data_IF_052935997785
#
_entry.id   IF_052935997785
#
_cell.length_a   1.000
_cell.length_b   1.000
_cell.length_c   1.000
_cell.angle_alpha   90.00
_cell.angle_beta   90.00
_cell.angle_gamma   90.00
#
_symmetry.space_group_name_H-M   'P 1'
#
loop_
_entity.id
_entity.type
_entity.pdbx_description
1 polymer ?
#
# COMPACT_ATOMS: atom_id res chain seq x y z
N UNK A 1 2.96 -24.72 7.34
CA UNK A 1 1.53 -24.68 6.45
C UNK A 1 0.19 -25.40 7.17
N UNK A 2 -0.43 -24.63 7.42
CA UNK A 2 -1.91 -24.72 8.09
C UNK A 2 -2.62 -25.92 7.70
N UNK A 3 -3.29 -27.00 8.63
CA UNK A 3 -4.00 -27.81 7.80
C UNK A 3 -5.09 -27.02 7.03
N UNK A 4 -6.07 -26.03 6.96
CA UNK A 4 -6.88 -25.70 7.02
C UNK A 4 -6.88 -24.85 5.24
N UNK A 5 -5.50 -24.07 4.86
CA UNK A 5 -5.09 -23.51 3.63
C UNK A 5 -4.55 -24.90 3.05
N UNK A 6 -4.45 -26.25 3.11
CA UNK A 6 -4.21 -27.71 2.49
C UNK A 6 -5.68 -27.54 2.31
N UNK A 7 -6.41 -28.13 2.96
CA UNK A 7 -7.76 -28.52 2.68
C UNK A 7 -8.41 -27.07 1.35
N UNK A 8 -8.18 -25.86 1.57
CA UNK A 8 -8.66 -25.40 0.14
C UNK A 8 -7.19 -25.22 -0.84
N UNK A 9 -6.11 -25.71 -0.75
CA UNK A 9 -5.50 -25.62 -2.29
C UNK A 9 -6.18 -26.97 -2.95
N UNK A 10 -6.19 -27.86 -2.03
CA UNK A 10 -6.76 -29.45 -2.42
C UNK A 10 -8.37 -29.41 -3.25
N UNK A 11 -9.12 -28.25 -2.55
CA UNK A 11 -10.30 -27.93 -2.79
C UNK A 11 -10.29 -27.57 -4.45
N UNK A 12 -9.28 -26.29 -4.13
CA UNK A 12 -9.39 -25.75 -5.46
C UNK A 12 -8.88 -26.87 -6.84
N UNK A 13 -7.58 -27.44 -6.35
CA UNK A 13 -7.37 -28.11 -7.27
C UNK A 13 -8.59 -29.44 -8.04
N UNK A 14 -9.07 -30.11 -6.88
CA UNK A 14 -10.08 -30.90 -7.19
C UNK A 14 -11.44 -30.09 -8.48
N UNK A 15 -11.82 -29.15 -8.11
CA UNK A 15 -12.44 -28.33 -8.45
C UNK A 15 -11.68 -27.89 -9.65
N UNK A 16 -10.68 -27.42 -10.48
CA UNK A 16 -9.80 -27.29 -11.34
C UNK A 16 -10.15 -28.92 -12.64
N UNK A 17 -10.29 -29.99 -11.45
CA UNK A 17 -9.74 -31.69 -12.54
C UNK A 17 -11.04 -31.52 -12.76
N UNK A 18 -12.71 -31.10 -12.40
CA UNK A 18 -13.81 -31.35 -12.62
C UNK A 18 -13.83 -30.30 -13.60
N UNK A 19 -13.94 -29.04 -13.81
CA UNK A 19 -13.85 -28.13 -14.92
C UNK A 19 -13.34 -28.60 -16.44
N UNK A 20 -11.66 -29.09 -15.82
CA UNK A 20 -11.07 -29.55 -17.34
C UNK A 20 -12.27 -30.55 -17.81
N UNK A 21 -12.29 -31.44 -17.26
CA UNK A 21 -13.00 -32.90 -17.59
C UNK A 21 -14.28 -32.68 -18.28
N UNK A 22 -14.90 -31.45 -17.48
CA UNK A 22 -16.38 -31.12 -17.88
C UNK A 22 -15.93 -30.45 -19.65
N UNK A 23 -14.86 -29.60 -19.10
CA UNK A 23 -14.68 -28.58 -20.88
C UNK A 23 -14.52 -29.81 -21.43
N UNK A 24 -13.36 -30.28 -21.73
CA UNK A 24 -13.05 -31.90 -22.54
C UNK A 24 -14.57 -32.64 -22.44
N UNK A 25 -15.47 -33.11 -22.09
CA UNK A 25 -16.69 -33.62 -22.26
C UNK A 25 -17.14 -33.04 -23.29
N UNK A 26 -17.24 -32.17 -23.42
CA UNK A 26 -18.28 -31.15 -23.95
C UNK A 26 -17.86 -31.44 -25.27
N UNK A 27 -18.71 -31.68 -26.44
CA UNK A 27 -18.56 -31.71 -27.78
C UNK A 27 -18.91 -30.30 -28.16
N UNK A 28 -17.89 -29.63 -28.21
CA UNK A 28 -18.23 -28.12 -28.55
C UNK A 28 -16.37 -27.44 -29.32
N UNK A 29 -16.68 -26.46 -30.04
CA UNK A 29 -15.62 -25.80 -30.48
C UNK A 29 -14.37 -25.62 -29.77
N UNK A 30 -13.18 -25.48 -30.18
CA UNK A 30 -12.07 -25.22 -29.56
C UNK A 30 -11.39 -24.07 -30.09
N UNK A 31 -10.71 -23.15 -28.59
CA UNK A 31 -9.99 -22.66 -29.34
C UNK A 31 -8.78 -22.76 -30.52
N UNK A 32 -8.22 -21.63 -31.38
CA UNK A 32 -7.06 -21.84 -32.18
C UNK A 32 -6.21 -21.58 -31.50
N UNK A 33 -5.09 -22.85 -31.39
CA UNK A 33 -4.26 -23.29 -30.56
C UNK A 33 -3.26 -22.21 -30.62
N UNK A 34 -2.82 -21.64 -31.59
CA UNK A 34 -2.10 -20.10 -31.80
C UNK A 34 -2.87 -18.88 -31.49
N UNK A 35 -4.12 -18.58 -31.48
CA UNK A 35 -4.46 -17.33 -30.38
C UNK A 35 -4.30 -18.19 -28.74
N UNK A 36 -4.13 -19.34 -28.75
CA UNK A 36 -4.57 -19.70 -26.77
C UNK A 36 -2.70 -19.62 -26.45
N UNK A 37 -2.12 -19.89 -27.62
CA UNK A 37 -0.41 -19.72 -26.89
C UNK A 37 -0.35 -18.10 -26.86
N UNK A 38 -0.42 -17.17 -28.15
CA UNK A 38 -0.38 -15.73 -27.79
C UNK A 38 -1.29 -15.03 -26.57
N UNK A 39 -2.33 -15.59 -26.01
CA UNK A 39 -2.63 -14.89 -24.90
C UNK A 39 -2.46 -15.48 -23.59
N UNK A 40 -1.92 -16.62 -23.66
CA UNK A 40 -0.80 -17.52 -22.42
C UNK A 40 0.28 -16.93 -22.54
N UNK A 41 1.08 -16.27 -23.57
CA UNK A 41 2.29 -15.65 -23.56
C UNK A 41 2.10 -13.81 -22.98
N UNK A 42 1.24 -13.87 -23.57
CA UNK A 42 1.25 -11.75 -22.81
C UNK A 42 0.43 -12.15 -21.70
N UNK A 43 -0.39 -12.74 -21.00
CA UNK A 43 -0.76 -13.00 -19.93
C UNK A 43 0.46 -13.37 -19.06
N UNK A 44 1.29 -14.23 -19.39
CA UNK A 44 2.94 -14.74 -18.74
C UNK A 44 3.93 -13.32 -18.65
N UNK A 45 3.83 -12.55 -19.75
CA UNK A 45 4.24 -11.47 -20.08
C UNK A 45 4.12 -10.36 -19.31
N UNK A 46 2.62 -9.95 -18.79
CA UNK A 46 1.60 -9.31 -17.97
C UNK A 46 2.07 -9.50 -16.76
N UNK A 47 1.92 -10.79 -16.20
CA UNK A 47 2.13 -11.62 -14.37
C UNK A 47 3.67 -11.13 -14.35
N UNK A 48 4.74 -11.15 -15.30
CA UNK A 48 5.50 -11.06 -15.12
C UNK A 48 6.64 -9.67 -15.01
N UNK A 49 5.58 -8.57 -15.18
CA UNK A 49 5.77 -7.46 -15.45
C UNK A 49 5.03 -6.52 -14.54
N UNK A 50 5.04 -6.94 -12.98
CA UNK A 50 4.10 -6.43 -12.18
C UNK A 50 4.63 -5.00 -11.93
N UNK A 51 3.75 -4.10 -12.02
CA UNK A 51 4.46 -2.46 -11.18
C UNK A 51 3.45 -2.77 -9.80
N UNK A 52 4.83 -2.21 -9.13
CA UNK A 52 4.20 -1.57 -7.59
C UNK A 52 3.37 -0.52 -7.79
N UNK A 53 2.42 -0.43 -7.41
CA UNK A 53 1.95 1.06 -7.29
C UNK A 53 2.36 1.45 -5.91
N UNK A 54 2.37 3.01 -5.78
CA UNK A 54 2.01 3.90 -4.08
C UNK A 54 1.49 3.24 -3.10
N UNK A 55 0.56 3.17 -3.76
CA UNK A 55 -0.68 2.18 -2.41
C UNK A 55 -0.76 1.01 -2.62
N UNK A 56 0.30 0.34 -1.62
CA UNK A 56 0.47 -1.32 -1.26
C UNK A 56 -0.62 -1.92 -2.03
N UNK A 57 -1.25 -1.66 -3.45
CA UNK A 57 -2.48 -1.97 -4.22
C UNK A 57 -1.26 -2.67 -5.26
N UNK A 58 -0.60 -3.97 -5.60
CA UNK A 58 -0.26 -3.96 -7.01
C UNK A 58 -1.46 -4.25 -8.12
N UNK A 59 -1.80 -3.88 -8.83
CA UNK A 59 -2.66 -3.85 -10.15
C UNK A 59 -1.60 -4.78 -11.45
N UNK A 60 -2.34 -6.11 -11.01
CA UNK A 60 -1.50 -6.55 -12.46
C UNK A 60 -2.55 -6.51 -14.08
N UNK A 61 -1.97 -6.29 -15.12
CA UNK A 61 -2.73 -5.59 -16.15
C UNK A 61 -3.23 -7.52 -16.91
N UNK A 62 -2.61 -8.73 -16.10
CA UNK A 62 -3.31 -9.84 -16.33
C UNK A 62 -4.37 -10.24 -16.87
N UNK A 63 -5.20 -9.31 -16.19
CA UNK A 63 -6.43 -10.02 -16.01
C UNK A 63 -7.28 -9.17 -17.55
N UNK A 64 -6.94 -7.95 -18.07
CA UNK A 64 -7.12 -7.51 -19.31
C UNK A 64 -6.81 -8.83 -20.09
N UNK A 65 -5.69 -9.55 -20.55
CA UNK A 65 -5.44 -10.53 -21.33
C UNK A 65 -6.01 -11.62 -20.98
N UNK A 66 -6.77 -11.91 -19.54
CA UNK A 66 -8.18 -12.60 -19.62
C UNK A 66 -9.26 -12.67 -20.65
N UNK A 67 -9.72 -11.27 -20.23
CA UNK A 67 -11.23 -10.49 -21.19
C UNK A 67 -10.52 -10.17 -22.08
N UNK A 68 -9.76 -10.13 -22.96
CA UNK A 68 -9.17 -10.44 -24.29
C UNK A 68 -9.47 -11.71 -24.82
N UNK A 69 -8.87 -12.65 -24.04
CA UNK A 69 -8.64 -14.27 -24.19
C UNK A 69 -10.69 -14.42 -24.41
N UNK A 70 -11.43 -14.44 -23.65
CA UNK A 70 -12.40 -13.92 -23.66
C UNK A 70 -13.57 -14.15 -24.66
N UNK A 71 -12.92 -12.72 -24.94
CA UNK A 71 -13.39 -12.26 -25.90
C UNK A 71 -13.02 -12.44 -27.74
N UNK A 72 -11.92 -12.85 -27.83
CA UNK A 72 -11.39 -12.98 -29.00
C UNK A 72 -12.05 -15.30 -29.41
N UNK A 73 -11.91 -15.44 -28.06
CA UNK A 73 -12.81 -17.20 -28.29
C UNK A 73 -14.37 -17.13 -28.78
N UNK A 74 -14.88 -15.68 -29.03
CA UNK A 74 -16.63 -15.89 -28.91
C UNK A 74 -16.53 -16.93 -29.95
N UNK A 75 -17.59 -17.91 -29.40
CA UNK A 75 -18.02 -18.99 -30.54
C UNK A 75 -17.17 -19.84 -30.63
N UNK A 76 -15.98 -19.87 -29.79
CA UNK A 76 -14.64 -21.01 -30.48
C UNK A 76 -14.40 -21.84 -29.09
N UNK A 77 -14.91 -21.89 -27.70
CA UNK A 77 -14.40 -22.56 -27.06
C UNK A 77 -13.99 -21.62 -25.64
N UNK A 78 -14.39 -20.49 -25.77
CA UNK A 78 -14.46 -19.56 -24.78
C UNK A 78 -13.90 -20.05 -23.88
N UNK A 79 -14.62 -21.41 -22.76
CA UNK A 79 -14.58 -21.71 -21.68
C UNK A 79 -13.25 -22.60 -21.23
N UNK A 80 -13.07 -23.37 -22.29
CA UNK A 80 -11.96 -23.68 -22.27
C UNK A 80 -10.48 -23.10 -22.59
N UNK A 81 -10.65 -21.95 -23.88
CA UNK A 81 -9.63 -21.08 -23.61
C UNK A 81 -9.42 -20.52 -23.04
N UNK A 82 -10.63 -19.77 -21.77
CA UNK A 82 -10.10 -18.96 -20.65
C UNK A 82 -8.99 -19.50 -19.90
N UNK A 83 -9.93 -20.66 -19.80
CA UNK A 83 -9.08 -21.85 -18.37
C UNK A 83 -7.83 -21.92 -18.75
N UNK A 84 -7.16 -22.04 -20.17
CA UNK A 84 -6.02 -22.58 -20.46
C UNK A 84 -5.19 -21.04 -20.10
N UNK A 85 -5.71 -20.32 -20.61
CA UNK A 85 -4.79 -18.67 -20.57
C UNK A 85 -4.40 -18.70 -19.04
N UNK A 86 -5.54 -18.24 -18.43
CA UNK A 86 -6.13 -18.79 -17.07
C UNK A 86 -4.58 -19.57 -16.08
N UNK A 87 -5.09 -20.50 -16.42
CA UNK A 87 -4.03 -21.65 -15.70
C UNK A 87 -2.29 -21.65 -16.02
N UNK A 88 -1.85 -21.56 -17.72
CA UNK A 88 -0.64 -21.47 -18.30
C UNK A 88 0.20 -20.10 -17.84
N UNK A 89 -0.81 -18.96 -18.07
CA UNK A 89 -0.39 -17.60 -18.49
C UNK A 89 0.00 -16.98 -17.24
N UNK A 90 -0.27 -17.50 -15.73
CA UNK A 90 -0.20 -16.98 -14.51
C UNK A 90 1.19 -17.60 -14.06
N UNK A 91 2.21 -17.99 -14.63
CA UNK A 91 3.23 -18.64 -14.45
C UNK A 91 4.50 -17.60 -13.79
N UNK A 92 4.76 -17.29 -12.27
CA UNK A 92 5.74 -16.08 -11.76
C UNK A 92 6.63 -16.95 -12.05
N UNK A 93 8.08 -16.03 -12.41
CA UNK A 93 9.44 -16.49 -12.52
C UNK A 93 9.99 -16.20 -11.23
N UNK A 94 9.37 -15.45 -10.65
CA UNK A 94 10.00 -15.26 -8.69
C UNK A 94 9.44 -16.54 -8.04
N UNK A 95 8.37 -17.18 -8.19
CA UNK A 95 7.98 -18.09 -7.35
C UNK A 95 8.48 -19.05 -7.67
N UNK A 96 8.65 -19.53 -9.10
CA UNK A 96 9.81 -20.72 -9.31
C UNK A 96 10.79 -20.73 -8.82
N UNK A 97 11.79 -19.63 -9.13
CA UNK A 97 12.97 -19.47 -8.60
C UNK A 97 12.77 -19.96 -7.35
N UNK A 98 12.30 -19.01 -6.44
CA UNK A 98 12.03 -19.47 -4.97
C UNK A 98 11.78 -20.70 -4.00
N UNK A 99 11.24 -21.64 -5.09
CA UNK A 99 10.82 -22.46 -5.52
C UNK A 99 9.20 -22.88 -4.56
N UNK A 100 8.37 -21.70 -4.36
CA UNK A 100 7.11 -21.37 -3.60
C UNK A 100 6.12 -22.44 -4.57
N UNK A 101 6.31 -23.62 -5.18
CA UNK A 101 5.15 -24.44 -6.11
C UNK A 101 3.62 -24.57 -5.46
N UNK A 102 4.10 -24.41 -4.22
CA UNK A 102 2.45 -24.44 -3.68
C UNK A 102 1.40 -23.47 -3.95
N UNK A 103 1.94 -22.22 -4.00
CA UNK A 103 1.17 -20.62 -4.00
C UNK A 103 1.15 -20.90 -5.76
N UNK A 104 2.29 -20.98 -6.07
CA UNK A 104 2.42 -20.93 -8.10
C UNK A 104 1.20 -21.61 -8.13
N UNK A 105 0.98 -22.90 -7.87
CA UNK A 105 -0.20 -23.94 -7.97
C UNK A 105 -1.51 -23.24 -7.37
N UNK A 106 -1.57 -22.73 -6.86
CA UNK A 106 -2.81 -21.90 -6.09
C UNK A 106 -3.34 -20.82 -7.23
N UNK A 107 -2.27 -19.90 -7.31
CA UNK A 107 -2.57 -19.01 -8.67
C UNK A 107 -2.96 -19.41 -9.94
N UNK A 108 -2.15 -20.28 -10.16
CA UNK A 108 -2.51 -21.16 -11.57
C UNK A 108 -4.09 -21.62 -11.75
N UNK A 109 -4.44 -22.43 -10.58
CA UNK A 109 -5.98 -23.02 -9.99
C UNK A 109 -7.09 -22.06 -10.09
N UNK A 110 -6.82 -20.85 -9.16
CA UNK A 110 -7.72 -19.88 -9.01
C UNK A 110 -7.68 -18.65 -10.55
N UNK A 111 -6.90 -18.55 -10.59
CA UNK A 111 -6.78 -18.18 -12.08
C UNK A 111 -7.84 -18.63 -13.25
N UNK A 112 -7.53 -20.44 -13.46
CA UNK A 112 -8.41 -21.06 -14.32
C UNK A 112 -9.88 -20.80 -13.92
N UNK A 113 -10.15 -21.25 -12.47
CA UNK A 113 -11.39 -21.59 -12.10
C UNK A 113 -12.31 -19.59 -12.90
N UNK A 114 -11.46 -18.64 -12.02
CA UNK A 114 -11.83 -17.31 -11.90
C UNK A 114 -12.51 -17.63 -13.83
N UNK A 115 -11.30 -17.42 -14.87
CA UNK A 115 -11.32 -17.17 -16.03
C UNK A 115 -12.46 -18.39 -16.84
N UNK A 116 -12.30 -19.60 -16.55
CA UNK A 116 -13.49 -20.17 -17.16
C UNK A 116 -15.14 -19.79 -16.27
N UNK A 117 -15.32 -19.52 -15.34
CA UNK A 117 -16.62 -18.72 -15.01
C UNK A 117 -16.96 -17.73 -15.58
N UNK A 118 -15.90 -16.69 -15.73
CA UNK A 118 -15.75 -15.68 -16.36
C UNK A 118 -16.71 -15.76 -18.25
N UNK A 119 -15.78 -16.51 -18.79
CA UNK A 119 -16.23 -16.94 -19.98
C UNK A 119 -17.26 -18.17 -20.35
N UNK A 120 -17.85 -18.62 -19.11
CA UNK A 120 -19.12 -19.38 -18.73
C UNK A 120 -20.32 -18.26 -18.95
N UNK A 121 -20.54 -17.53 -18.20
CA UNK A 121 -20.79 -16.37 -17.87
C UNK A 121 -21.21 -15.45 -19.30
N UNK A 122 -20.17 -15.50 -20.19
CA UNK A 122 -19.75 -14.41 -21.13
C UNK A 122 -20.74 -15.30 -22.36
N UNK A 123 -19.91 -16.42 -22.46
CA UNK A 123 -20.72 -17.57 -23.22
C UNK A 123 -22.58 -17.40 -23.20
N UNK A 124 -22.81 -17.96 -22.27
CA UNK A 124 -24.46 -18.17 -21.28
C UNK A 124 -25.23 -16.55 -22.03
N UNK A 125 -24.79 -15.57 -22.15
CA UNK A 125 -25.28 -14.50 -22.36
C UNK A 125 -25.71 -14.33 -24.08
N UNK A 126 -24.86 -14.75 -24.84
CA UNK A 126 -25.16 -15.29 -26.35
C UNK A 126 -25.31 -13.69 -27.07
N UNK A 127 -25.49 -12.82 -26.12
CA UNK A 127 -25.26 -11.17 -26.94
C UNK A 127 -24.53 -10.10 -27.62
N UNK A 128 -24.08 -11.04 -28.65
CA UNK A 128 -22.94 -10.48 -29.92
C UNK A 128 -22.15 -9.40 -30.48
N UNK A 129 -23.67 -8.90 -30.37
CA UNK A 129 -23.09 -7.58 -30.96
C UNK A 129 -24.31 -6.14 -30.16
N UNK A 130 -23.85 -5.16 -30.04
CA UNK A 130 -24.23 -3.72 -29.15
C UNK A 130 -24.45 -3.79 -28.10
N UNK A 131 -24.91 -3.00 -27.35
CA UNK A 131 -25.13 -2.63 -25.83
C UNK A 131 -25.44 -4.16 -24.77
N UNK A 132 -25.39 -5.30 -25.31
CA UNK A 132 -25.71 -6.72 -24.82
C UNK A 132 -24.06 -7.03 -24.64
N UNK A 133 -23.34 -6.74 -25.97
CA UNK A 133 -22.07 -7.74 -25.61
C UNK A 133 -21.25 -7.02 -24.40
N UNK A 134 -21.84 -5.86 -24.20
CA UNK A 134 -20.73 -4.77 -22.76
C UNK A 134 -21.50 -5.07 -21.75
N UNK A 135 -22.98 -5.62 -21.64
CA UNK A 135 -23.00 -5.99 -20.20
C UNK A 135 -23.28 -7.56 -20.24
N UNK A 136 -22.60 -8.22 -21.12
CA UNK A 136 -22.10 -9.58 -20.83
C UNK A 136 -20.53 -9.33 -20.02
N UNK A 137 -19.87 -8.35 -20.80
CA UNK A 137 -18.65 -8.09 -20.23
C UNK A 137 -18.75 -7.82 -19.23
N UNK A 138 -19.27 -6.90 -18.26
CA UNK A 138 -19.55 -6.34 -17.46
C UNK A 138 -19.98 -8.01 -15.95
N UNK A 139 -20.93 -8.46 -16.77
CA UNK A 139 -20.83 -9.82 -15.64
C UNK A 139 -20.23 -10.62 -15.46
N UNK A 140 -19.36 -10.82 -16.82
CA UNK A 140 -18.25 -11.64 -16.85
C UNK A 140 -17.33 -10.84 -16.08
N UNK A 141 -16.86 -10.00 -16.10
CA UNK A 141 -15.83 -9.40 -15.25
C UNK A 141 -16.03 -9.25 -13.91
N UNK A 142 -16.84 -9.37 -13.40
CA UNK A 142 -17.86 -8.49 -12.09
C UNK A 142 -18.07 -10.95 -11.77
N UNK A 143 -18.05 -11.50 -12.61
CA UNK A 143 -18.12 -12.74 -11.87
C UNK A 143 -16.71 -13.58 -11.80
N UNK A 144 -15.54 -13.07 -12.59
CA UNK A 144 -14.02 -13.39 -12.39
C UNK A 144 -13.95 -12.53 -10.93
N UNK A 145 -14.28 -11.50 -11.14
CA UNK A 145 -14.18 -10.64 -9.22
C UNK A 145 -14.67 -11.42 -7.82
N UNK A 146 -15.81 -11.79 -8.57
CA UNK A 146 -16.34 -12.76 -7.40
C UNK A 146 -15.66 -13.77 -7.11
N UNK A 147 -15.37 -14.34 -8.23
CA UNK A 147 -14.95 -15.98 -7.60
C UNK A 147 -13.27 -16.09 -7.15
N UNK A 148 -12.38 -14.76 -8.12
CA UNK A 148 -11.04 -14.49 -7.62
C UNK A 148 -11.29 -13.98 -6.09
N UNK A 149 -12.34 -12.84 -5.43
CA UNK A 149 -11.86 -13.10 -4.35
C UNK A 149 -12.07 -13.93 -3.44
N UNK A 150 -13.58 -14.33 -3.53
CA UNK A 150 -13.70 -15.98 -2.66
C UNK A 150 -12.93 -16.80 -2.59
N UNK A 151 -11.88 -16.86 -3.39
CA UNK A 151 -10.70 -17.97 -3.25
C UNK A 151 -9.79 -17.05 -3.16
N UNK A 152 -8.88 -16.24 -2.82
CA UNK A 152 -7.91 -15.35 -2.51
C UNK A 152 -8.18 -14.71 -1.11
N UNK A 153 -9.26 -14.43 -0.93
CA UNK A 153 -9.74 -13.31 0.47
C UNK A 153 -9.36 -15.11 1.76
N UNK A 154 -9.81 -16.40 1.80
CA UNK A 154 -9.53 -16.95 2.67
C UNK A 154 -8.30 -17.54 2.47
N UNK A 155 -8.01 -18.06 1.35
CA UNK A 155 -6.39 -18.39 1.46
C UNK A 155 -5.24 -17.32 2.30
N UNK A 156 -5.45 -15.77 1.36
CA UNK A 156 -4.75 -15.13 2.73
C UNK A 156 -4.64 -15.02 3.76
N UNK A 157 -5.96 -14.84 4.34
CA UNK A 157 -6.58 -14.70 5.65
C UNK A 157 -5.79 -16.26 6.62
N UNK A 158 -6.07 -17.33 6.34
CA UNK A 158 -5.57 -18.70 7.04
C UNK A 158 -4.30 -18.63 6.48
N UNK A 159 -3.25 -17.94 5.29
CA UNK A 159 -1.92 -18.21 5.54
C UNK A 159 -1.42 -17.26 6.27
N UNK A 160 -2.06 -15.99 6.61
CA UNK A 160 -1.20 -15.07 7.32
C UNK A 160 -1.83 -14.79 8.57
N UNK A 161 -2.66 -15.88 9.13
CA UNK A 161 -3.65 -15.46 10.30
C UNK A 161 -4.06 -13.95 10.67
N UNK A 162 -4.66 -13.39 8.79
CA UNK A 162 -5.39 -12.11 9.40
C UNK A 162 -6.68 -12.30 9.63
N UNK A 163 -7.52 -10.87 10.14
CA UNK A 163 -8.69 -11.21 10.08
C UNK A 163 -9.45 -11.20 9.06
N UNK A 164 -10.59 -11.80 8.07
CA UNK A 164 -10.58 -11.26 7.04
C UNK A 164 -11.23 -10.00 6.52
N UNK A 165 -11.46 -9.61 7.59
CA UNK A 165 -12.13 -8.22 7.19
C UNK A 165 -10.73 -7.16 7.12
N UNK A 166 -9.42 -7.44 7.57
CA UNK A 166 -8.46 -6.89 7.24
C UNK A 166 -8.04 -7.17 5.34
N UNK A 167 -7.77 -8.14 5.30
CA UNK A 167 -7.66 -8.54 4.11
C UNK A 167 -9.25 -7.97 3.27
N UNK A 168 -10.08 -8.07 2.85
CA UNK A 168 -11.36 -7.11 2.82
C UNK A 168 -11.00 -5.77 2.47
N UNK A 169 -10.33 -5.59 3.63
CA UNK A 169 -10.20 -3.71 3.56
C UNK A 169 -8.76 -3.29 2.58
N UNK A 170 -8.25 -4.36 2.30
CA UNK A 170 -6.51 -3.97 1.62
C UNK A 170 -7.40 -4.28 0.48
N UNK A 171 -8.18 -5.13 -0.19
CA UNK A 171 -8.65 -5.92 -1.60
C UNK A 171 -9.77 -5.59 -2.14
N UNK A 172 -10.70 -4.36 -1.43
CA UNK A 172 -11.83 -3.63 -1.75
C UNK A 172 -11.55 -2.09 -2.67
N UNK A 173 -9.90 -1.44 -2.42
CA UNK A 173 -9.87 -0.80 -3.39
C UNK A 173 -9.74 -1.16 -4.84
N UNK A 174 -9.25 -2.18 -5.35
CA UNK A 174 -8.62 -2.65 -6.76
C UNK A 174 -10.47 -3.14 -7.37
N UNK A 175 -10.80 -3.20 -6.64
CA UNK A 175 -12.35 -3.81 -7.21
C UNK A 175 -12.67 -2.98 -8.59
N UNK A 176 -12.91 -1.47 -8.56
CA UNK A 176 -13.06 -0.76 -9.68
C UNK A 176 -12.40 -1.18 -10.85
N UNK A 177 -11.18 -1.41 -10.73
CA UNK A 177 -9.92 -1.80 -11.92
C UNK A 177 -10.22 -2.65 -12.52
N UNK A 178 -10.77 -3.31 -11.76
CA UNK A 178 -11.47 -5.06 -12.52
C UNK A 178 -12.57 -4.30 -13.73
N UNK A 179 -13.58 -3.10 -13.32
CA UNK A 179 -14.21 -2.98 -14.85
C UNK A 179 -13.29 -2.37 -15.68
N UNK A 180 -12.75 -1.79 -15.20
CA UNK A 180 -12.02 -0.73 -16.19
C UNK A 180 -10.97 -1.71 -17.39
N UNK A 181 -9.95 -2.75 -16.77
CA UNK A 181 -9.34 -3.69 -17.48
C UNK A 181 -10.43 -4.66 -17.69
N UNK A 182 -11.22 -5.19 -17.39
CA UNK A 182 -12.58 -5.97 -18.31
C UNK A 182 -12.63 -5.34 -19.18
N UNK A 183 -13.15 -4.02 -19.32
CA UNK A 183 -13.73 -3.38 -20.55
C UNK A 183 -12.88 -3.05 -21.47
N UNK A 184 -11.66 -2.78 -21.21
CA UNK A 184 -10.39 -2.53 -21.92
C UNK A 184 -9.80 -4.33 -22.73
N UNK A 185 -10.19 -5.54 -22.26
CA UNK A 185 -10.07 -6.50 -22.29
C UNK A 185 -10.56 -6.65 -23.57
N UNK A 186 -11.97 -6.68 -23.08
CA UNK A 186 -12.99 -6.66 -24.30
C UNK A 186 -13.06 -5.98 -25.73
N UNK A 187 -12.56 -4.89 -25.66
CA UNK A 187 -12.05 -4.08 -26.98
C UNK A 187 -10.80 -5.07 -27.67
N UNK A 188 -9.91 -5.02 -26.70
CA UNK A 188 -9.02 -5.74 -26.89
C UNK A 188 -8.99 -7.19 -27.85
N UNK A 189 -10.24 -7.74 -27.24
CA UNK A 189 -10.32 -9.44 -28.07
C UNK A 189 -11.58 -9.04 -29.38
N UNK A 190 -12.00 -8.17 -29.31
CA UNK A 190 -13.16 -7.95 -30.04
C UNK A 190 -11.86 -7.05 -31.49
N UNK A 191 -11.42 -6.43 -31.32
CA UNK A 191 -9.77 -5.87 -32.41
C UNK A 191 -9.07 -7.09 -32.41
N UNK A 192 -8.45 -8.06 -32.00
CA UNK A 192 -8.09 -9.11 -32.15
C UNK A 192 -9.39 -10.04 -32.94
N UNK A 193 -10.30 -10.33 -32.92
CA UNK A 193 -10.72 -11.12 -33.80
C UNK A 193 -11.45 -10.81 -35.24
N UNK A 194 -10.91 -8.86 -35.29
CA UNK A 194 -11.08 -7.97 -36.55
C UNK A 194 -10.07 -8.28 -37.31
N UNK A 195 -8.95 -8.14 -36.61
CA UNK A 195 -7.88 -7.56 -37.38
C UNK A 195 -6.53 -8.21 -37.40
N UNK A 196 -7.01 -9.66 -36.19
CA UNK A 196 -6.01 -10.83 -35.71
C UNK A 196 -4.74 -10.11 -34.77
N UNK A 197 -3.67 -10.55 -35.43
CA UNK A 197 -2.48 -9.90 -34.82
C UNK A 197 -1.58 -9.11 -35.08
N UNK A 198 -2.15 -8.52 -35.93
CA UNK A 198 -1.38 -6.80 -35.76
C UNK A 198 -2.26 -6.01 -35.00
N UNK A 199 -2.75 -6.37 -34.26
CA UNK A 199 -3.82 -5.43 -32.87
C UNK A 199 -2.29 -5.23 -31.78
N UNK A 200 -1.59 -6.28 -31.90
CA UNK A 200 -0.41 -6.32 -30.87
C UNK A 200 0.37 -5.35 -30.53
N UNK A 201 0.96 -4.77 -31.57
CA UNK A 201 1.91 -4.00 -31.71
C UNK A 201 1.52 -2.57 -30.39
N UNK A 202 0.04 -2.36 -30.90
CA UNK A 202 -0.90 -1.50 -30.73
C UNK A 202 -1.18 -1.51 -29.15
N UNK A 203 -1.48 -2.51 -28.31
CA UNK A 203 -1.56 -2.86 -27.73
C UNK A 203 0.32 -2.75 -26.61
N UNK A 204 0.99 -3.56 -27.15
CA UNK A 204 2.40 -3.83 -26.57
C UNK A 204 3.11 -2.39 -26.43
N UNK A 205 2.80 -1.30 -27.24
CA UNK A 205 3.21 0.52 -26.78
C UNK A 205 2.75 1.03 -25.98
N UNK A 206 1.06 1.61 -25.55
CA UNK A 206 1.06 1.83 -24.79
C UNK A 206 1.08 1.25 -23.18
N UNK A 207 1.26 -0.14 -23.27
CA UNK A 207 1.16 -0.57 -22.14
C UNK A 207 2.95 -0.56 -21.92
N UNK A 208 3.93 -0.77 -22.65
CA UNK A 208 5.44 -0.24 -22.10
C UNK A 208 5.64 1.28 -22.26
N UNK A 209 5.11 1.65 -22.72
CA UNK A 209 4.76 3.22 -21.91
C UNK A 209 4.40 3.65 -20.62
N UNK A 210 3.57 3.10 -20.49
CA UNK A 210 2.74 3.41 -18.99
C UNK A 210 3.91 2.47 -17.93
N UNK A 211 4.05 1.29 -17.98
CA UNK A 211 5.17 0.97 -17.53
C UNK A 211 6.07 1.74 -17.23
N UNK A 212 6.78 2.44 -18.01
CA UNK A 212 8.24 3.04 -18.15
C UNK A 212 7.66 4.28 -17.20
N UNK A 213 6.45 5.12 -17.36
CA UNK A 213 5.98 6.00 -16.74
C UNK A 213 6.09 5.44 -15.14
N UNK A 214 5.25 4.16 -15.39
CA UNK A 214 4.98 3.82 -13.74
C UNK A 214 6.79 3.62 -12.84
N UNK A 215 7.65 2.95 -13.65
CA UNK A 215 8.76 2.95 -13.25
C UNK A 215 9.38 3.96 -12.77
N UNK A 216 9.45 4.88 -13.76
CA UNK A 216 10.08 6.11 -13.06
C UNK A 216 9.79 7.23 -12.08
N UNK A 217 8.26 6.84 -12.01
CA UNK A 217 7.41 7.58 -10.68
C UNK A 217 8.12 6.96 -9.68
N UNK A 218 7.82 5.46 -9.49
CA UNK A 218 8.08 4.86 -8.34
C UNK A 218 9.96 5.01 -7.91
N UNK A 219 10.83 4.94 -9.10
CA UNK A 219 12.13 5.48 -8.51
C UNK A 219 12.39 7.14 -8.02
N UNK A 220 11.24 7.88 -8.97
CA UNK A 220 11.11 9.43 -7.95
C UNK A 220 10.82 9.27 -6.62
N UNK A 221 9.62 8.42 -6.14
CA UNK A 221 8.83 8.65 -4.75
C UNK A 221 10.20 7.82 -3.84
N UNK A 222 10.64 6.80 -4.34
CA UNK A 222 11.59 6.23 -3.53
C UNK A 222 13.22 6.90 -3.21
N UNK A 223 13.44 7.68 -4.28
CA UNK A 223 14.30 8.57 -4.33
C UNK A 223 13.86 10.10 -3.49
N UNK A 224 12.88 10.03 -3.33
CA UNK A 224 12.02 11.48 -1.76
C UNK A 224 12.27 10.39 -0.68
N UNK A 225 12.21 9.50 -0.55
CA UNK A 225 12.12 8.42 0.99
C UNK A 225 13.64 8.00 0.92
N UNK A 226 14.37 8.15 0.31
CA UNK A 226 15.95 8.36 0.82
C UNK A 226 16.41 9.28 0.72
N UNK A 227 16.15 10.44 0.40
CA UNK A 227 16.50 12.05 0.58
C UNK A 227 16.01 12.08 1.93
N UNK A 228 14.56 11.96 2.72
CA UNK A 228 14.09 11.99 3.96
C UNK A 228 15.06 11.54 4.79
N UNK A 229 15.03 9.80 5.13
CA UNK A 229 15.92 9.37 5.57
C UNK A 229 17.61 9.49 6.09
N UNK A 230 17.98 10.17 4.70
CA UNK A 230 19.35 10.98 5.08
C UNK A 230 19.09 11.97 5.63
N UNK A 231 18.81 13.11 5.82
CA UNK A 231 18.02 14.03 6.05
C UNK A 231 18.09 13.89 7.92
N UNK A 232 16.92 12.83 8.17
CA UNK A 232 16.97 12.07 9.86
C UNK A 232 18.25 11.72 10.11
N UNK A 233 18.86 11.05 9.56
CA UNK A 233 20.04 10.21 9.36
C UNK A 233 21.56 11.36 10.34
N UNK A 234 21.34 12.71 9.11
CA UNK A 234 22.25 13.67 9.78
C UNK A 234 21.66 14.56 10.77
N UNK A 235 20.47 14.43 11.05
CA UNK A 235 20.15 15.19 12.58
C UNK A 235 20.43 14.46 13.63
N UNK A 236 19.98 12.59 13.57
CA UNK A 236 20.19 11.91 14.49
C UNK A 236 21.99 11.98 14.83
N UNK A 237 23.09 12.28 13.74
CA UNK A 237 24.20 12.01 14.26
C UNK A 237 24.90 13.21 15.07
N UNK A 238 23.84 14.51 14.48
CA UNK A 238 24.26 15.60 15.44
C UNK A 238 23.72 15.97 16.54
N UNK A 239 22.53 15.09 16.82
CA UNK A 239 21.75 15.39 18.29
C UNK A 239 21.44 13.42 18.95
N UNK A 240 22.48 12.76 19.09
CA UNK A 240 22.04 11.37 19.36
C UNK A 240 21.07 10.93 20.21
N UNK A 241 20.28 12.47 20.93
CA UNK A 241 19.28 11.95 21.77
C UNK A 241 17.96 11.84 20.55
N UNK A 242 18.07 12.24 19.43
CA UNK A 242 16.92 12.21 18.89
C UNK A 242 16.75 11.08 17.45
N UNK A 243 17.61 10.04 17.68
CA UNK A 243 17.89 8.37 17.26
C UNK A 243 16.07 8.19 17.18
N UNK A 244 15.78 7.67 16.33
CA UNK A 244 14.73 7.27 16.07
C UNK A 244 13.02 8.13 16.69
N UNK A 245 13.37 9.05 17.44
CA UNK A 245 12.57 10.08 17.69
C UNK A 245 11.49 10.63 16.60
N UNK A 246 12.27 11.09 15.22
CA UNK A 246 11.21 11.75 14.07
C UNK A 246 10.56 10.21 13.89
N UNK A 247 10.74 9.27 13.44
CA UNK A 247 10.28 8.18 12.91
C UNK A 247 8.73 7.56 14.27
N UNK A 248 9.40 7.64 15.18
CA UNK A 248 8.32 7.84 16.82
C UNK A 248 6.99 9.10 16.45
N UNK A 249 7.49 9.77 16.34
CA UNK A 249 6.71 11.11 16.57
C UNK A 249 6.00 10.81 15.02
N UNK A 250 6.27 10.91 13.89
CA UNK A 250 5.67 10.32 12.92
C UNK A 250 4.72 9.35 13.05
N UNK A 251 5.06 7.99 13.78
CA UNK A 251 4.24 7.00 13.92
C UNK A 251 2.90 7.28 14.71
N UNK A 252 2.98 8.59 15.85
CA UNK A 252 1.80 8.90 16.37
C UNK A 252 1.14 9.78 15.84
N UNK A 253 1.69 10.54 15.12
CA UNK A 253 1.05 11.89 14.15
C UNK A 253 -0.23 10.84 13.21
N UNK A 254 0.69 9.52 12.41
CA UNK A 254 -0.14 9.19 11.40
C UNK A 254 -1.45 8.40 12.65
N UNK A 255 -1.41 7.75 13.64
CA UNK A 255 -2.39 7.30 14.52
C UNK A 255 -3.50 8.40 14.95
N UNK A 256 -2.83 9.73 15.15
CA UNK A 256 -3.89 10.82 15.31
C UNK A 256 -4.50 11.10 13.97
N UNK A 257 -3.71 11.31 13.11
CA UNK A 257 -4.20 11.76 11.37
C UNK A 257 -5.27 10.15 11.12
N UNK A 258 -5.65 9.05 11.30
CA UNK A 258 -6.36 8.51 10.92
C UNK A 258 -7.85 8.24 12.24
N UNK A 259 -7.12 8.37 13.58
CA UNK A 259 -8.28 8.62 14.23
C UNK A 259 -9.00 10.09 13.54
N UNK A 260 -8.85 10.98 13.05
CA UNK A 260 -9.34 12.19 12.93
C UNK A 260 -10.09 11.98 11.52
N UNK A 261 -9.54 10.51 11.06
CA UNK A 261 -10.56 10.53 9.62
C UNK A 261 -9.77 11.01 8.33
N UNK A 262 -7.82 11.76 8.35
CA UNK A 262 -7.85 12.06 7.51
C UNK A 262 -7.41 11.58 6.25
N UNK A 263 -7.89 12.08 4.90
CA UNK A 263 -7.30 11.19 3.79
C UNK A 263 -6.15 10.58 3.49
N UNK A 264 -5.40 9.65 2.71
CA UNK A 264 -4.66 8.79 2.47
C UNK A 264 -3.18 10.20 1.82
N UNK A 265 -3.62 11.12 1.21
CA UNK A 265 -3.02 11.98 0.74
C UNK A 265 -2.69 12.31 1.90
N UNK A 266 -2.94 13.32 2.74
CA UNK A 266 -2.87 14.28 3.98
C UNK A 266 -2.35 13.53 5.03
N UNK A 267 -2.64 12.31 5.14
CA UNK A 267 -1.60 11.50 6.14
C UNK A 267 0.17 11.28 5.94
N UNK A 268 -0.17 11.03 4.45
CA UNK A 268 1.40 11.07 3.51
C UNK A 268 2.22 12.76 4.10
N UNK A 269 0.96 13.81 3.88
CA UNK A 269 1.91 15.17 3.89
C UNK A 269 2.16 15.38 6.13
N UNK A 270 1.38 14.77 6.49
CA UNK A 270 1.44 14.59 7.89
C UNK A 270 2.54 14.18 8.68
N UNK A 271 2.63 12.32 8.08
CA UNK A 271 4.10 11.72 7.93
C UNK A 271 5.35 12.51 7.89
N UNK A 272 5.07 13.14 6.45
CA UNK A 272 6.70 13.72 6.27
C UNK A 272 6.99 15.15 7.59
N UNK A 273 5.79 15.57 7.74
CA UNK A 273 5.88 16.69 8.40
C UNK A 273 6.15 16.75 9.80
N UNK A 274 5.99 15.51 10.24
CA UNK A 274 6.23 14.72 11.46
C UNK A 274 7.77 14.73 11.55
N UNK A 275 8.07 13.93 10.69
CA UNK A 275 9.62 13.49 9.86
C UNK A 275 10.68 14.47 9.79
N UNK A 276 10.29 15.52 9.76
CA UNK A 276 11.12 17.08 9.04
C UNK A 276 11.25 18.40 10.20
N UNK A 277 9.80 17.40 11.22
CA UNK A 277 10.11 19.20 12.19
C UNK A 277 11.19 19.37 12.48
N UNK A 278 12.27 18.96 13.17
CA UNK A 278 13.16 18.96 13.42
C UNK A 278 14.80 19.16 12.81
N UNK A 279 14.39 19.32 11.16
CA UNK A 279 15.52 19.68 10.33
C UNK A 279 16.39 20.62 10.55
N UNK A 280 15.46 21.18 10.74
CA UNK A 280 16.25 22.71 11.59
C UNK A 280 17.28 23.12 12.49
N UNK A 281 17.57 21.44 13.13
CA UNK A 281 18.34 21.22 14.08
C UNK A 281 19.95 21.18 13.65
N UNK A 282 19.78 21.42 12.21
CA UNK A 282 21.31 20.78 11.57
C UNK A 282 22.17 22.12 11.69
N UNK A 283 21.45 23.57 12.15
CA UNK A 283 21.88 24.96 11.81
C UNK A 283 22.71 25.49 13.23
N UNK A 284 21.79 24.44 14.63
CA UNK A 284 22.49 24.93 15.61
C UNK A 284 23.52 24.49 16.32
N UNK A 285 24.59 24.37 17.02
CA UNK A 285 26.17 24.56 17.31
C UNK A 285 25.60 22.60 18.34
N UNK A 286 26.24 22.01 17.80
CA UNK A 286 25.99 20.81 18.52
C UNK A 286 26.53 20.58 19.73
N UNK A 287 27.66 21.95 20.19
CA UNK A 287 27.48 22.36 22.06
C UNK A 287 26.46 22.82 22.24
N UNK A 288 25.43 23.29 21.94
CA UNK A 288 23.94 23.80 22.26
C UNK A 288 23.14 22.58 22.33
N UNK A 289 23.23 21.90 21.55
CA UNK A 289 22.13 20.53 21.55
C UNK A 289 22.68 19.72 22.51
N UNK A 290 23.48 19.51 22.70
CA UNK A 290 24.49 18.93 23.37
C UNK A 290 24.77 19.15 25.07
N UNK A 291 24.55 19.94 25.75
CA UNK A 291 24.88 20.92 26.91
C UNK A 291 24.37 20.04 27.86
N UNK A 292 25.36 19.79 28.78
CA UNK A 292 24.75 18.56 30.04
C UNK A 292 24.19 19.89 30.95
N UNK A 293 22.74 20.29 31.14
CA UNK A 293 22.13 20.85 31.94
C UNK A 293 20.78 22.13 31.11
N UNK A 294 20.60 23.13 32.01
CA UNK A 294 19.50 24.16 31.56
C UNK A 294 20.75 25.05 30.54
N UNK A 295 19.65 24.94 29.35
CA UNK A 295 19.70 26.64 28.47
C UNK A 295 19.96 28.23 29.05
N UNK A 296 20.38 29.11 29.06
CA UNK A 296 20.09 29.99 29.28
C UNK A 296 19.14 30.79 28.39
N UNK A 297 18.65 31.99 28.64
CA UNK A 297 17.18 32.19 27.59
C UNK A 297 18.04 32.73 26.33
N UNK A 298 19.17 33.09 26.32
CA UNK A 298 19.75 33.52 24.90
C UNK A 298 20.54 31.93 24.47
N UNK A 299 20.80 31.20 24.83
CA UNK A 299 20.57 29.88 24.47
C UNK A 299 19.70 29.44 24.03
N UNK A 300 18.44 29.08 24.55
CA UNK A 300 16.96 28.90 24.43
C UNK A 300 16.91 29.89 22.93
N UNK A 301 16.99 31.29 23.13
CA UNK A 301 16.62 31.24 21.82
C UNK A 301 17.50 31.60 20.40
N UNK A 302 18.52 30.97 20.81
CA UNK A 302 19.60 30.38 19.39
C UNK A 302 19.17 28.93 18.86
N UNK A 303 18.73 28.20 19.92
CA UNK A 303 17.93 26.66 19.67
C UNK A 303 16.25 27.21 18.83
N UNK A 304 16.02 27.83 19.63
CA UNK A 304 14.44 28.27 18.98
C UNK A 304 14.45 29.25 17.40
N UNK A 305 15.62 29.41 16.99
CA UNK A 305 15.68 29.95 15.32
C UNK A 305 16.32 28.45 14.59
N UNK A 306 15.72 27.04 14.81
CA UNK A 306 15.94 25.87 13.95
C UNK A 306 14.81 25.88 13.32
N UNK A 307 13.63 26.61 13.62
CA UNK A 307 12.77 26.35 13.29
C UNK A 307 12.68 27.84 11.51
N UNK A 308 13.22 28.75 12.12
CA UNK A 308 13.34 29.66 10.37
C UNK A 308 13.76 28.00 9.65
N UNK A 309 14.91 27.88 10.14
CA UNK A 309 15.95 27.37 9.18
C UNK A 309 15.36 25.68 8.48
N UNK A 310 14.31 25.81 9.96
CA UNK A 310 13.33 24.49 9.34
C UNK A 310 12.39 24.84 8.09
N UNK A 311 11.92 26.16 8.09
CA UNK A 311 11.16 26.75 6.62
C UNK A 311 12.07 26.82 5.48
N UNK A 312 13.78 27.65 6.21
CA UNK A 312 14.53 28.19 4.74
C UNK A 312 15.13 26.18 3.77
N UNK A 313 15.02 25.49 4.61
CA UNK A 313 15.41 24.28 3.81
C UNK A 313 14.31 23.28 3.07
N UNK A 314 13.16 23.15 3.69
CA UNK A 314 11.96 22.83 3.46
C UNK A 314 11.01 23.64 2.11
N UNK A 315 11.28 24.54 1.97
CA UNK A 315 10.67 25.33 1.06
C UNK A 315 11.68 25.25 -0.06
N UNK A 316 12.97 24.87 -0.60
CA UNK A 316 14.13 24.37 -1.20
C UNK A 316 13.85 23.02 -2.00
N UNK A 317 12.84 22.30 -1.21
CA UNK A 317 12.64 20.58 -1.90
C UNK A 317 10.95 20.86 -2.40
N UNK A 318 11.22 20.91 -3.80
CA UNK A 318 9.55 20.93 -4.34
C UNK A 318 8.43 20.12 -3.30
N UNK A 319 8.72 18.79 -3.24
CA UNK A 319 7.74 17.99 -2.92
C UNK A 319 7.16 17.94 -1.21
N UNK A 320 8.00 18.78 -0.44
CA UNK A 320 8.36 19.22 0.96
C UNK A 320 7.82 20.48 1.19
N UNK A 321 7.83 21.22 0.44
CA UNK A 321 7.12 22.74 0.54
C UNK A 321 5.37 22.71 1.08
N UNK A 322 4.58 22.04 1.18
CA UNK A 322 3.07 21.48 1.37
C UNK A 322 3.00 21.25 2.72
N UNK A 323 4.66 20.84 3.60
CA UNK A 323 4.61 20.60 4.86
C UNK A 323 5.26 21.72 5.40
N UNK A 324 5.56 22.65 5.28
CA UNK A 324 6.79 23.67 5.53
C UNK A 324 5.70 24.32 6.96
N UNK A 325 4.62 24.70 6.55
CA UNK A 325 3.82 25.04 7.70
C UNK A 325 3.83 24.30 8.88
N UNK A 326 3.26 23.32 8.54
CA UNK A 326 3.14 21.71 9.80
C UNK A 326 4.11 21.60 10.48
N UNK A 327 5.65 21.88 9.62
CA UNK A 327 6.58 21.27 10.68
C UNK A 327 7.23 22.11 10.68
N UNK A 328 7.50 23.82 10.81
CA UNK A 328 7.47 24.45 11.16
C UNK A 328 6.89 25.11 12.64
N UNK A 329 5.03 25.20 12.52
CA UNK A 329 4.40 25.68 13.43
C UNK A 329 4.62 24.81 14.50
N UNK A 330 5.09 23.08 14.34
CA UNK A 330 4.15 22.01 15.55
C UNK A 330 5.52 22.60 16.99
N UNK A 331 5.93 23.76 17.17
CA UNK A 331 6.30 23.89 18.31
C UNK A 331 5.85 25.32 18.69
N UNK A 332 4.99 26.04 17.97
CA UNK A 332 3.84 27.04 18.57
C UNK A 332 2.75 26.46 19.22
N UNK A 333 2.33 27.38 20.79
CA UNK A 333 1.72 27.12 21.50
C UNK A 333 0.04 27.37 20.93
N UNK A 334 -0.68 26.42 21.42
CA UNK A 334 -2.05 26.57 21.05
C UNK A 334 -2.68 28.06 21.56
N UNK A 335 -2.43 28.88 22.41
CA UNK A 335 -3.02 30.10 22.93
C UNK A 335 -1.88 31.18 22.77
N UNK A 336 -0.84 31.20 21.96
CA UNK A 336 0.05 31.65 21.38
C UNK A 336 -0.55 32.34 20.35
N UNK A 337 -1.50 31.94 19.39
CA UNK A 337 -1.89 32.03 18.23
C UNK A 337 -2.68 33.64 18.15
N UNK A 338 -3.67 33.79 19.23
CA UNK A 338 -4.35 34.72 18.77
C UNK A 338 -5.21 34.72 17.34
N UNK A 339 -5.94 35.90 16.80
CA UNK A 339 -6.29 35.26 15.35
C UNK A 339 -5.30 34.55 14.75
N UNK A 340 -3.86 33.60 14.74
CA UNK A 340 -2.96 32.71 13.90
C UNK A 340 -3.56 31.69 14.53
N UNK A 341 -3.84 30.96 15.69
CA UNK A 341 -4.66 29.97 16.09
C UNK A 341 -5.28 29.25 15.00
N UNK A 342 -6.64 29.75 14.43
CA UNK A 342 -7.45 29.45 13.82
C UNK A 342 -6.31 29.26 12.21
N UNK A 343 -5.34 29.91 11.98
CA UNK A 343 -4.86 29.44 10.76
C UNK A 343 -3.58 28.51 10.55
N UNK A 344 -3.45 28.34 11.99
CA UNK A 344 -2.55 26.60 12.20
C UNK A 344 -3.28 25.56 11.62
N UNK A 345 -2.35 25.18 10.43
CA UNK A 345 -2.77 23.60 9.97
C UNK A 345 -3.00 22.73 11.07
N UNK A 346 -3.89 21.89 11.29
CA UNK A 346 -4.09 20.77 12.06
C UNK A 346 -3.22 20.06 12.29
N UNK A 347 -2.31 19.36 10.93
CA UNK A 347 -1.03 19.09 10.97
C UNK A 347 0.08 19.09 12.09
N UNK A 348 -0.01 20.30 12.25
CA UNK A 348 1.51 21.32 13.46
C UNK A 348 0.67 20.91 14.53
N UNK A 349 -0.38 20.96 14.93
CA UNK A 349 -1.05 20.08 16.22
C UNK A 349 -0.87 19.54 16.55
N UNK A 350 -0.83 18.23 15.65
CA UNK A 350 -0.71 16.57 15.65
C UNK A 350 0.40 16.38 16.38
N UNK A 351 1.64 17.01 15.34
CA UNK A 351 3.21 17.29 15.28
C UNK A 351 3.42 17.28 17.04
N UNK A 352 2.97 18.84 17.40
CA UNK A 352 3.13 19.15 18.55
C UNK A 352 2.81 18.36 19.79
N UNK A 353 1.91 17.33 19.63
CA UNK A 353 1.08 16.95 20.76
C UNK A 353 2.01 15.35 20.53
N UNK A 354 2.21 14.92 19.68
CA UNK A 354 3.03 13.45 19.24
C UNK A 354 4.28 14.13 19.70
N UNK A 355 5.24 14.98 19.39
CA UNK A 355 6.49 15.23 20.07
C UNK A 355 6.62 15.85 21.43
N UNK A 356 5.47 15.97 21.96
CA UNK A 356 5.44 16.07 23.33
C UNK A 356 5.25 14.49 24.33
N UNK A 357 4.31 13.83 23.75
CA UNK A 357 3.94 12.69 23.85
C UNK A 357 5.62 11.64 24.19
N UNK A 358 6.14 11.56 22.57
CA UNK A 358 7.62 11.09 22.74
C UNK A 358 8.58 11.55 23.30
N UNK A 359 8.58 13.08 23.80
CA UNK A 359 9.28 13.57 24.66
C UNK A 359 8.96 13.07 26.20
N UNK A 360 8.13 12.71 26.43
CA UNK A 360 7.54 12.51 27.77
C UNK A 360 7.66 10.63 28.23
N UNK A 361 7.53 9.91 26.69
CA UNK A 361 7.55 8.42 27.26
C UNK A 361 9.22 7.99 26.36
N UNK A 362 9.77 8.66 26.61
CA UNK A 362 10.85 8.38 25.97
C UNK A 362 12.20 8.89 26.84
N UNK A 363 13.10 7.97 27.35
CA UNK A 363 14.37 8.12 28.24
C UNK A 363 15.09 9.04 27.78
N UNK A 364 15.62 10.13 28.42
CA UNK A 364 16.83 10.86 27.81
C UNK A 364 17.85 10.93 28.45
N UNK A 365 19.02 11.58 28.85
CA UNK A 365 20.54 11.75 29.60
C UNK A 365 20.48 12.72 30.54
N UNK A 366 18.91 13.41 30.40
CA UNK A 366 18.61 14.25 31.73
C UNK A 366 17.22 13.54 32.79
N UNK A 367 16.68 12.87 31.93
CA UNK A 367 15.32 12.29 32.77
C UNK A 367 14.65 11.36 32.17
N UNK A 368 14.22 10.06 32.81
CA UNK A 368 13.69 8.92 32.47
C UNK A 368 12.53 9.19 31.81
N UNK A 369 11.98 7.90 31.38
CA UNK A 369 11.02 7.79 30.67
C UNK A 369 9.29 8.31 31.80
N UNK A 370 8.78 8.90 31.53
CA UNK A 370 7.45 8.99 32.47
C UNK A 370 6.48 7.73 32.15
N UNK A 371 5.85 7.21 32.65
CA UNK A 371 4.77 6.40 32.42
C UNK A 371 3.38 7.00 31.73
N UNK A 372 3.32 6.32 30.61
CA UNK A 372 2.43 6.13 29.64
C UNK A 372 0.80 7.44 30.22
N UNK A 373 0.57 7.28 31.51
CA UNK A 373 -0.62 7.57 32.57
C UNK A 373 -0.38 8.77 32.70
N UNK A 374 0.85 9.32 33.08
CA UNK A 374 1.43 10.31 33.50
C UNK A 374 1.61 11.37 32.20
N UNK A 375 2.31 11.00 31.15
CA UNK A 375 2.20 11.71 29.93
C UNK A 375 0.48 11.93 29.53
N UNK A 376 -0.50 11.06 29.86
CA UNK A 376 -1.40 11.83 29.17
C UNK A 376 -1.97 12.83 29.96
N UNK A 377 -1.90 12.36 31.50
CA UNK A 377 -2.45 13.19 32.18
C UNK A 377 -1.78 14.84 31.80
N UNK A 378 -0.32 15.26 31.94
CA UNK A 378 0.53 16.23 31.74
C UNK A 378 -0.41 16.79 30.09
N UNK A 379 -0.50 16.00 29.01
CA UNK A 379 -1.36 16.60 28.00
C UNK A 379 -2.68 16.61 28.05
N UNK A 380 -3.19 16.52 28.78
CA UNK A 380 -4.41 16.84 28.59
C UNK A 380 -4.53 18.02 30.04
N UNK A 381 -3.42 18.09 31.10
CA UNK A 381 -3.64 19.75 31.94
C UNK A 381 -3.30 20.60 31.02
N UNK A 382 -2.09 20.51 30.00
CA UNK A 382 -2.19 21.54 29.05
C UNK A 382 -2.81 21.60 27.76
N UNK A 383 -4.04 20.68 27.44
CA UNK A 383 -4.83 21.16 26.33
C UNK A 383 -5.86 22.17 26.87
N UNK A 384 -5.81 23.18 25.49
CA UNK A 384 -7.07 24.40 25.55
C UNK A 384 -5.88 25.26 25.68
N UNK A 385 -4.26 25.36 26.49
CA UNK A 385 -3.15 26.01 26.57
C UNK A 385 -1.84 26.43 25.96
N UNK A 386 -1.36 25.03 25.67
CA UNK A 386 -0.03 24.40 24.80
C UNK A 386 -0.79 23.83 23.72
N UNK A 387 -1.66 22.76 23.53
CA UNK A 387 -1.49 21.62 23.18
C UNK A 387 -3.49 21.86 22.43
N UNK A 388 -3.67 21.77 21.09
CA UNK A 388 -4.81 21.36 20.67
C UNK A 388 -5.83 20.02 21.28
N UNK A 389 -6.69 20.48 22.08
CA UNK A 389 -7.92 19.16 22.99
C UNK A 389 -7.98 18.63 22.12
N UNK A 390 -8.36 18.43 20.45
CA UNK A 390 -8.79 17.18 19.97
C UNK A 390 -8.14 16.61 19.56
N UNK A 391 -6.59 16.66 19.29
CA UNK A 391 -5.74 16.33 19.19
C UNK A 391 -5.05 15.72 19.98
N UNK A 392 -5.00 16.40 20.93
CA UNK A 392 -4.73 15.68 22.65
C UNK A 392 -5.67 13.72 23.11
N UNK A 393 -7.18 14.05 22.64
CA UNK A 393 -8.01 12.88 22.72
C UNK A 393 -7.78 12.52 21.81
N UNK A 394 -7.56 12.54 20.44
CA UNK A 394 -7.24 11.75 19.41
C UNK A 394 -6.07 11.01 19.86
N UNK A 395 -5.44 11.54 20.21
CA UNK A 395 -3.89 10.78 20.81
C UNK A 395 -3.91 9.76 21.64
N UNK A 396 -4.80 9.79 22.68
CA UNK A 396 -5.25 9.12 23.64
C UNK A 396 -5.96 7.69 23.26
N UNK A 397 -7.17 8.20 22.50
CA UNK A 397 -7.97 7.31 21.71
C UNK A 397 -7.31 6.28 20.82
N UNK A 398 -6.11 6.58 20.28
CA UNK A 398 -5.75 6.00 18.96
C UNK A 398 -4.71 5.20 19.67
N UNK A 399 -3.83 5.46 20.89
CA UNK A 399 -3.03 4.78 21.53
C UNK A 399 -3.99 3.27 22.61
N UNK A 400 -4.51 3.90 23.03
CA UNK A 400 -5.88 2.81 23.85
C UNK A 400 -6.40 1.98 23.13
N UNK A 401 -6.90 2.05 21.74
CA UNK A 401 -7.52 1.48 20.71
C UNK A 401 -6.70 0.29 20.64
N UNK A 402 -5.15 0.53 20.36
CA UNK A 402 -4.64 -0.50 20.04
C UNK A 402 -3.95 -1.30 20.87
N UNK A 403 -4.05 -0.40 22.32
CA UNK A 403 -3.11 -1.84 23.76
C UNK A 403 -1.95 -1.16 23.49
N UNK A 404 -1.59 -0.56 22.64
CA UNK A 404 -0.04 -0.17 22.44
C UNK A 404 0.47 0.55 23.91
N UNK A 405 1.95 0.13 24.82
CA UNK A 405 2.09 1.13 26.15
C UNK A 405 3.60 1.47 25.79
N UNK A 406 3.70 2.36 26.39
CA UNK A 406 4.89 2.88 25.86
C UNK A 406 5.43 4.14 27.53
N UNK A 407 6.39 4.46 27.46
CA UNK A 407 7.47 5.45 28.96
C UNK A 407 7.67 3.87 29.16
N UNK A 408 8.26 4.46 30.70
CA UNK A 408 8.37 3.47 32.19
C UNK A 408 8.29 2.49 32.18
N UNK A 409 8.92 1.36 31.38
CA UNK A 409 9.04 -0.30 32.02
C UNK A 409 8.08 -1.12 30.46
N UNK A 410 8.46 0.16 29.20
CA UNK A 410 8.09 -0.11 27.97
C UNK A 410 8.93 0.52 27.13
N UNK A 411 10.17 0.79 27.66
CA UNK A 411 11.24 1.52 26.39
C UNK A 411 12.27 0.72 25.65
N UNK A 412 10.81 1.29 24.32
CA UNK A 412 11.60 0.44 23.48
C UNK A 412 13.48 0.56 22.78
N UNK A 413 13.77 -0.95 23.17
CA UNK A 413 15.14 -0.71 22.61
C UNK A 413 15.17 -0.18 21.30
N UNK A 414 16.49 0.95 20.98
CA UNK A 414 16.38 1.52 19.89
C UNK A 414 17.03 1.01 18.28
N UNK A 415 16.36 -0.17 18.29
CA UNK A 415 16.87 -1.00 17.36
C UNK A 415 15.53 -1.05 16.00
N UNK A 416 15.98 -0.44 14.92
CA UNK A 416 15.58 -0.88 13.66
C UNK A 416 13.64 -0.72 13.37
N UNK A 417 13.41 0.81 13.53
CA UNK A 417 12.26 0.93 12.83
C UNK A 417 12.54 1.27 11.28
N UNK A 418 12.57 -0.30 10.96
CA UNK A 418 11.96 -0.25 9.42
C UNK A 418 10.60 -0.03 9.78
N UNK A 419 9.88 1.18 9.09
CA UNK A 419 8.44 1.03 9.04
C UNK A 419 7.89 0.23 7.56
N UNK A 420 7.87 -0.49 8.08
CA UNK A 420 7.10 -1.84 7.13
C UNK A 420 6.13 -1.35 6.01
N UNK A 421 6.98 -1.21 4.56
CA UNK A 421 5.96 -0.73 3.83
C UNK A 421 4.62 -0.82 3.90
N UNK A 422 3.58 -0.46 3.70
CA UNK A 422 2.30 -1.06 4.27
C UNK A 422 1.90 -2.07 3.51
N UNK A 423 1.10 -3.17 4.17
CA UNK A 423 1.11 -4.75 3.81
C UNK A 423 1.00 -3.99 2.18
N UNK A 424 1.35 -5.18 1.47
CA UNK A 424 1.40 -4.82 0.01
C UNK A 424 -0.34 -5.20 -0.56
N UNK A 425 -1.03 -4.71 -1.18
CA UNK A 425 -2.09 -4.61 -1.26
C UNK A 425 -2.17 -6.19 -2.69
N UNK A 426 -3.27 -6.44 -2.17
CA UNK A 426 -3.58 -8.05 -3.07
C UNK A 426 -3.92 -7.29 -4.24
N UNK A 427 -3.25 -7.51 -5.28
CA UNK A 427 -3.78 -7.81 -6.43
C UNK A 427 -3.64 -9.27 -7.27
N UNK A 428 -4.31 -8.72 -8.35
CA UNK A 428 -4.87 -10.51 -9.07
C UNK A 428 -3.56 -11.31 -8.95
N UNK A 429 -2.52 -10.89 -8.41
CA UNK A 429 -1.26 -11.73 -8.74
C UNK A 429 -0.44 -11.63 -7.33
N UNK A 430 -1.16 -11.24 -6.21
CA UNK A 430 -0.38 -10.36 -4.74
C UNK A 430 -0.20 -11.31 -4.12
N UNK A 431 -0.46 -12.79 -4.03
CA UNK A 431 -0.21 -13.43 -3.58
C UNK A 431 1.51 -13.80 -2.63
N UNK A 432 1.62 -13.45 -3.49
CA UNK A 432 3.61 -14.17 -3.88
C UNK A 432 4.72 -12.99 -3.18
N UNK A 433 4.21 -11.47 -3.20
CA UNK A 433 4.19 -10.44 -2.75
C UNK A 433 4.30 -10.67 -0.91
N UNK A 434 2.66 -11.05 -0.80
CA UNK A 434 2.38 -11.02 0.50
C UNK A 434 3.79 -11.71 1.55
N UNK A 435 4.03 -12.94 0.82
CA UNK A 435 4.77 -14.08 1.43
C UNK A 435 6.40 -13.73 1.96
N UNK A 436 6.86 -12.37 0.40
CA UNK A 436 7.98 -12.43 0.84
C UNK A 436 8.75 -11.46 1.94
N UNK A 437 7.38 -10.77 2.90
CA UNK A 437 8.10 -10.33 3.88
C UNK A 437 8.77 -10.85 5.42
N UNK A 438 7.93 -12.31 5.24
CA UNK A 438 8.58 -13.38 6.44
C UNK A 438 10.20 -13.41 5.96
N UNK A 439 10.47 -13.36 4.81
CA UNK A 439 11.74 -13.77 4.11
C UNK A 439 13.35 -12.80 4.64
N UNK A 440 13.00 -11.10 5.38
CA UNK A 440 13.28 -10.25 5.83
C UNK A 440 14.14 -10.44 6.90
N UNK A 441 12.92 -11.04 7.60
CA UNK A 441 13.35 -11.55 9.04
C UNK A 441 14.33 -13.26 9.50
N UNK A 442 14.29 -13.97 8.71
CA UNK A 442 15.46 -14.81 9.10
C UNK A 442 16.85 -14.73 8.53
#
# INVERSE_FOLDING_TARGET
MNAPRRALDAAAALAVVGVVAVALAADGPRPAPLAAALFTLLLFAAENSLIKLPSSTTVSPGFMMIMASIAAFDGQGVVLGAAIVGFCGTAQINLLRRRRFSIQLFNSCQYLLAAAFAGFVFDLLAWRSGPGLFAAAILATAGFAIVNVALVLPHVALGERLPPSDVWADMRPALPNYLAFGLLGLLLGQLYSSVGWVVLPLLIVPVTIARKVFASFLELKEAHEATVRVFIRAIEAKDPYTAGHAERVAKYALYVGKEMSFSPARLEHLRYAALMHDIGKLAVPSRLLNKPGRLTPEEYSRVQRHNRVCIDILTRVDFMKTMVVAASDAHAHFESGGDRADNLVMEAHIVAVTDAFDAMTSTRSYRRALAQEVAFAELRDKAGSQFNPECVEALVRAIERRGEKYGLGYEQDTTDFTVAPPVVGVGSAGLGDLLSSEAVQA
#
